data_IF_663357725865
#
_entry.id   IF_663357725865
#
_cell.length_a   1.000
_cell.length_b   1.000
_cell.length_c   1.000
_cell.angle_alpha   90.00
_cell.angle_beta   90.00
_cell.angle_gamma   90.00
#
_symmetry.space_group_name_H-M   'P 1'
#
loop_
_entity.id
_entity.type
_entity.pdbx_description
1 polymer ?
#
# COMPACT_ATOMS: atom_id res chain seq x y z
N UNK A 1 -41.00 20.41 35.69
CA UNK A 1 -40.58 21.13 35.18
C UNK A 1 -38.66 21.87 34.92
N UNK A 2 -38.48 21.80 36.55
CA UNK A 2 -37.01 21.96 36.28
C UNK A 2 -36.10 20.94 36.04
N UNK A 3 -36.31 19.60 36.42
CA UNK A 3 -35.12 18.66 36.02
C UNK A 3 -35.24 18.00 34.52
N UNK A 4 -36.38 18.45 33.83
CA UNK A 4 -36.66 17.53 32.67
C UNK A 4 -35.67 18.34 31.60
N UNK A 5 -35.12 19.48 31.78
CA UNK A 5 -34.84 20.46 30.56
C UNK A 5 -33.07 19.79 30.86
N UNK A 6 -32.35 19.66 31.97
CA UNK A 6 -31.43 18.90 32.24
C UNK A 6 -31.22 17.47 31.62
N UNK A 7 -32.43 16.52 31.97
CA UNK A 7 -32.18 15.27 31.48
C UNK A 7 -31.98 15.78 29.93
N UNK A 8 -33.09 16.20 29.22
CA UNK A 8 -32.39 16.31 27.69
C UNK A 8 -31.33 17.03 27.38
N UNK A 9 -30.66 17.64 27.88
CA UNK A 9 -29.35 18.22 27.52
C UNK A 9 -28.47 17.32 27.82
N UNK A 10 -28.49 16.33 28.91
CA UNK A 10 -27.70 15.60 28.76
C UNK A 10 -28.27 14.17 28.15
N UNK A 11 -29.32 14.13 27.77
CA UNK A 11 -29.69 12.97 26.44
C UNK A 11 -28.58 13.44 25.12
N UNK A 12 -29.26 15.28 24.69
CA UNK A 12 -28.62 15.32 23.47
C UNK A 12 -27.27 15.33 23.16
N UNK A 13 -26.24 15.23 24.82
CA UNK A 13 -24.63 14.99 24.57
C UNK A 13 -24.14 13.61 24.17
N UNK A 14 -24.89 12.98 25.18
CA UNK A 14 -24.72 11.47 24.93
C UNK A 14 -24.99 10.66 23.54
N UNK A 15 -25.74 11.51 22.72
CA UNK A 15 -26.26 10.96 21.01
C UNK A 15 -25.19 11.95 20.03
N UNK A 16 -24.36 13.41 20.40
CA UNK A 16 -23.42 13.49 20.26
C UNK A 16 -22.28 12.77 19.92
N UNK A 17 -22.06 12.75 21.48
CA UNK A 17 -20.97 11.85 21.68
C UNK A 17 -20.69 10.37 21.27
N UNK A 18 -21.62 9.50 20.27
CA UNK A 18 -21.72 8.61 19.85
C UNK A 18 -21.11 8.57 17.94
N UNK A 19 -20.56 9.76 17.70
CA UNK A 19 -19.90 9.74 16.82
C UNK A 19 -18.29 9.80 16.95
N UNK A 20 -18.23 8.54 17.44
CA UNK A 20 -17.01 8.07 16.57
C UNK A 20 -17.05 6.82 15.60
N UNK A 21 -17.11 7.71 14.55
CA UNK A 21 -17.43 6.73 13.30
C UNK A 21 -15.68 5.69 13.15
N UNK A 22 -16.40 5.11 13.31
CA UNK A 22 -15.04 3.76 13.02
C UNK A 22 -14.47 4.14 11.71
N UNK A 23 -13.10 4.87 11.51
CA UNK A 23 -11.87 4.92 10.73
C UNK A 23 -11.99 3.40 10.61
N UNK A 24 -12.57 2.56 9.89
CA UNK A 24 -11.80 1.37 9.43
C UNK A 24 -9.88 1.77 9.37
N UNK A 25 -9.27 1.53 10.46
CA UNK A 25 -7.88 2.20 10.11
C UNK A 25 -7.40 1.71 9.09
N UNK A 26 -6.95 1.67 7.99
CA UNK A 26 -6.78 0.87 6.58
C UNK A 26 -5.32 1.32 6.74
N UNK A 27 -4.73 0.06 7.66
CA UNK A 27 -3.68 -0.67 8.29
C UNK A 27 -2.62 -0.62 7.07
N UNK A 28 -1.58 -0.39 6.41
CA UNK A 28 -0.40 -0.64 5.57
C UNK A 28 0.14 -2.36 5.44
N UNK A 29 -0.49 -2.86 4.99
CA UNK A 29 0.46 -4.17 4.45
C UNK A 29 2.27 -3.95 3.95
N UNK A 30 2.62 -4.17 4.12
CA UNK A 30 4.61 -4.58 3.55
C UNK A 30 4.91 -5.91 3.14
N UNK A 31 4.88 -6.18 1.96
CA UNK A 31 5.19 -7.31 1.25
C UNK A 31 6.60 -6.91 0.82
N UNK A 32 7.30 -7.76 1.05
CA UNK A 32 8.78 -8.37 0.36
C UNK A 32 8.65 -8.96 -1.13
N UNK A 33 8.97 -8.32 -2.36
CA UNK A 33 8.51 -8.95 -3.73
C UNK A 33 9.86 -8.54 -5.24
N UNK A 34 9.82 -9.29 -5.59
CA UNK A 34 11.01 -9.62 -6.97
C UNK A 34 10.29 -9.24 -8.20
N UNK A 35 10.67 -8.06 -8.80
CA UNK A 35 9.73 -7.58 -9.96
C UNK A 35 9.85 -8.81 -11.26
N UNK A 36 9.34 -9.34 -11.74
CA UNK A 36 9.31 -10.89 -12.78
C UNK A 36 9.21 -9.95 -14.18
N UNK A 37 8.65 -8.97 -14.12
CA UNK A 37 8.26 -8.43 -15.65
C UNK A 37 7.87 -6.93 -15.64
N UNK A 38 8.12 -6.27 -16.32
CA UNK A 38 8.06 -4.74 -16.55
C UNK A 38 7.66 -4.48 -17.51
N UNK A 39 6.15 -3.91 -17.98
CA UNK A 39 5.85 -3.54 -19.45
C UNK A 39 5.80 -1.91 -19.31
N UNK A 40 6.71 -1.62 -20.12
CA UNK A 40 7.01 0.11 -20.15
C UNK A 40 5.99 1.22 -20.91
N UNK A 41 5.06 0.26 -21.86
CA UNK A 41 4.34 0.64 -22.45
C UNK A 41 2.92 1.22 -21.63
N UNK A 42 2.43 0.62 -20.58
CA UNK A 42 1.33 0.33 -19.45
C UNK A 42 2.06 0.89 -18.18
N UNK A 43 3.03 1.20 -17.78
CA UNK A 43 3.94 1.11 -16.96
C UNK A 43 3.44 0.25 -15.46
N UNK A 44 3.65 -0.81 -16.01
CA UNK A 44 3.11 -1.85 -15.22
C UNK A 44 4.02 -3.48 -14.51
N UNK A 45 4.29 -3.20 -13.45
CA UNK A 45 5.21 -4.15 -13.17
C UNK A 45 4.27 -5.95 -12.84
N UNK A 46 5.22 -6.61 -12.97
CA UNK A 46 4.84 -7.76 -12.60
C UNK A 46 5.54 -8.33 -11.41
N UNK A 47 5.17 -8.79 -9.85
CA UNK A 47 6.08 -9.38 -9.20
C UNK A 47 5.34 -10.54 -8.73
N UNK A 48 6.63 -11.27 -7.87
CA UNK A 48 6.37 -11.90 -7.26
C UNK A 48 6.55 -12.03 -5.54
N UNK A 49 6.41 -12.88 -4.76
CA UNK A 49 6.61 -12.55 -3.39
C UNK A 49 8.53 -13.11 -3.63
N UNK A 50 8.96 -12.86 -2.40
CA UNK A 50 10.19 -12.39 -1.87
C UNK A 50 10.64 -14.17 -1.70
N UNK A 51 11.69 -14.76 -1.59
CA UNK A 51 11.65 -15.87 -0.32
C UNK A 51 11.36 -16.13 0.62
N UNK A 52 10.71 -17.00 1.03
CA UNK A 52 9.49 -17.09 2.25
C UNK A 52 8.76 -16.38 2.70
N UNK A 53 8.22 -15.60 1.74
CA UNK A 53 6.97 -14.26 1.57
C UNK A 53 5.67 -15.38 0.86
N UNK A 54 4.39 -14.78 1.61
CA UNK A 54 3.08 -15.39 0.89
C UNK A 54 1.71 -14.23 0.59
N UNK A 55 2.51 -13.04 0.85
CA UNK A 55 1.44 -12.21 0.95
C UNK A 55 0.92 -11.43 -0.77
N UNK A 56 1.56 -12.02 -1.79
CA UNK A 56 1.65 -11.26 -2.79
C UNK A 56 0.45 -12.54 -3.86
N UNK A 57 1.56 -13.45 -3.10
CA UNK A 57 1.24 -14.88 -4.53
C UNK A 57 2.22 -15.31 -5.44
N UNK A 58 2.01 -16.01 -6.29
CA UNK A 58 2.62 -16.56 -7.63
C UNK A 58 2.84 -15.09 -8.12
N UNK A 59 2.30 -14.77 -8.81
CA UNK A 59 1.93 -13.34 -9.77
C UNK A 59 1.06 -12.40 -9.48
N UNK A 60 1.68 -11.10 -8.88
CA UNK A 60 0.71 -9.68 -8.84
C UNK A 60 1.22 -8.72 -9.89
N UNK A 61 0.48 -7.96 -10.68
CA UNK A 61 0.56 -7.16 -11.53
C UNK A 61 -0.19 -5.77 -10.62
N UNK A 62 1.05 -4.74 -11.04
CA UNK A 62 1.13 -3.88 -10.19
C UNK A 62 1.01 -2.24 -10.97
N UNK A 63 0.01 -1.30 -10.88
CA UNK A 63 -0.01 -0.37 -12.07
C UNK A 63 1.27 0.86 -11.14
N UNK A 64 1.67 1.58 -12.13
CA UNK A 64 2.84 1.80 -11.26
C UNK A 64 2.71 4.02 -11.83
N UNK A 65 1.77 4.02 -12.54
CA UNK A 65 2.23 5.54 -13.03
C UNK A 65 2.02 6.52 -12.07
N UNK A 66 1.11 6.42 -10.82
CA UNK A 66 1.28 7.06 -9.91
C UNK A 66 1.62 6.64 -8.96
N UNK A 67 2.80 5.49 -8.45
CA UNK A 67 3.11 4.68 -7.47
C UNK A 67 4.67 5.86 -7.08
N UNK A 68 4.45 6.62 -6.04
CA UNK A 68 5.96 7.16 -5.47
C UNK A 68 7.06 5.70 -5.48
N UNK A 69 8.15 6.13 -5.74
CA UNK A 69 9.19 5.16 -5.86
C UNK A 69 10.19 5.84 -5.12
N UNK A 70 11.31 4.75 -3.86
CA UNK A 70 12.23 5.46 -3.45
C UNK A 70 13.27 4.40 -3.61
N UNK A 71 14.62 4.82 -3.26
CA UNK A 71 15.73 3.89 -3.05
C UNK A 71 15.76 4.56 -1.63
N UNK A 72 15.89 3.25 -0.55
CA UNK A 72 16.69 3.44 0.84
C UNK A 72 18.12 3.06 0.65
N UNK A 73 19.61 3.96 1.35
CA UNK A 73 20.44 3.61 1.30
C UNK A 73 20.81 3.13 2.65
N UNK A 74 20.59 1.88 3.37
CA UNK A 74 20.45 1.34 4.16
C UNK A 74 21.62 1.71 5.38
N UNK A 75 22.99 1.86 4.36
CA UNK A 75 24.43 2.06 5.23
C UNK A 75 24.22 3.60 5.51
N UNK A 76 23.54 4.71 4.68
CA UNK A 76 23.72 6.20 5.13
C UNK A 76 21.54 6.57 5.53
N UNK A 77 20.97 5.64 5.65
CA UNK A 77 19.69 6.10 5.88
C UNK A 77 19.69 7.08 4.84
N UNK A 78 20.03 7.05 3.73
CA UNK A 78 19.59 8.63 2.81
C UNK A 78 18.88 7.43 1.89
N UNK A 79 17.44 8.40 1.92
CA UNK A 79 15.74 8.20 0.96
C UNK A 79 16.38 9.13 -0.38
N UNK A 80 16.28 8.02 -1.44
CA UNK A 80 16.61 8.68 -3.10
C UNK A 80 15.14 8.75 -3.80
N UNK A 81 14.46 9.55 -4.46
CA UNK A 81 13.38 9.10 -5.23
C UNK A 81 14.45 8.52 -6.73
N UNK A 82 13.49 7.31 -6.66
CA UNK A 82 13.66 7.51 -8.27
C UNK A 82 12.14 7.11 -8.80
N UNK A 83 12.71 6.50 -10.62
CA UNK A 83 11.67 6.58 -11.49
C UNK A 83 11.17 5.04 -12.08
N UNK A 84 10.66 4.74 -12.70
CA UNK A 84 10.07 3.97 -13.63
C UNK A 84 11.25 2.88 -14.30
N UNK A 85 11.83 4.04 -14.95
CA UNK A 85 12.85 3.65 -15.71
C UNK A 85 14.25 2.91 -14.98
N UNK A 86 14.22 3.33 -13.52
CA UNK A 86 15.40 3.02 -12.82
C UNK A 86 14.99 1.33 -12.21
N UNK A 87 13.78 0.84 -12.75
CA UNK A 87 13.52 -0.34 -12.29
C UNK A 87 13.80 -1.49 -13.40
N UNK A 88 14.28 -2.60 -13.00
CA UNK A 88 14.60 -3.76 -13.47
C UNK A 88 13.74 -4.95 -13.02
N UNK A 89 13.74 -5.62 -14.49
CA UNK A 89 13.50 -7.35 -13.86
C UNK A 89 14.75 -8.19 -12.74
N UNK A 90 14.51 -8.88 -12.10
CA UNK A 90 15.04 -8.94 -10.60
C UNK A 90 15.32 -8.23 -9.63
N UNK A 91 14.78 -6.92 -9.72
CA UNK A 91 15.24 -6.33 -8.13
C UNK A 91 14.19 -6.90 -7.25
N UNK A 92 14.70 -6.59 -6.37
CA UNK A 92 13.82 -6.71 -5.01
C UNK A 92 13.41 -5.57 -4.55
N UNK A 93 11.64 -5.39 -4.28
CA UNK A 93 10.98 -4.22 -4.17
C UNK A 93 10.37 -4.49 -2.99
N UNK A 94 10.27 -3.50 -2.10
CA UNK A 94 9.35 -3.68 -1.01
C UNK A 94 7.83 -2.90 -1.14
N UNK A 95 6.68 -3.31 -1.43
CA UNK A 95 5.82 -2.57 -1.93
C UNK A 95 4.77 -2.61 -0.01
N UNK A 96 4.10 -0.99 -0.42
CA UNK A 96 3.15 -0.80 0.59
C UNK A 96 1.84 -0.77 0.08
N UNK A 97 0.62 -1.60 0.70
CA UNK A 97 -0.37 -1.66 0.15
C UNK A 97 -1.11 -1.82 1.22
N UNK A 98 -2.04 -0.73 1.25
CA UNK A 98 -3.82 -0.69 1.78
C UNK A 98 -4.02 -1.94 2.30
N UNK A 99 -4.20 -2.44 3.40
CA UNK A 99 -5.14 -3.39 3.95
C UNK A 99 -6.74 -3.92 3.09
N UNK A 100 -7.18 -2.78 2.77
CA UNK A 100 -8.61 -2.81 2.48
C UNK A 100 -8.29 -3.21 0.66
N UNK A 101 -7.50 -2.80 0.07
CA UNK A 101 -7.10 -3.19 -1.20
C UNK A 101 -6.46 -4.25 -1.56
N UNK A 102 -5.61 -4.67 -0.39
CA UNK A 102 -5.74 -6.70 -0.60
C UNK A 102 -6.92 -6.98 -0.16
N UNK A 103 -7.39 -6.88 0.80
CA UNK A 103 -8.91 -7.47 0.37
C UNK A 103 -9.98 -7.57 -0.68
N UNK A 104 -10.15 -6.23 -1.27
CA UNK A 104 -10.52 -5.95 -2.69
C UNK A 104 -10.21 -7.38 -3.97
N UNK A 105 -8.54 -6.82 -3.42
CA UNK A 105 -8.07 -7.86 -4.69
C UNK A 105 -8.00 -9.33 -4.51
N UNK A 106 -7.83 -9.60 -3.43
CA UNK A 106 -8.27 -11.11 -3.12
C UNK A 106 -9.61 -11.53 -3.32
N UNK A 107 -10.32 -11.01 -2.71
CA UNK A 107 -11.84 -10.95 -3.51
C UNK A 107 -12.69 -11.27 -4.81
N UNK A 108 -11.66 -10.75 -5.80
CA UNK A 108 -11.93 -10.54 -7.00
C UNK A 108 -12.42 -9.23 -7.49
N UNK A 109 -12.67 -8.59 -6.57
CA UNK A 109 -13.77 -7.19 -6.99
C UNK A 109 -13.32 -6.15 -7.96
N UNK A 110 -12.09 -6.68 -8.39
CA UNK A 110 -11.32 -5.79 -9.57
C UNK A 110 -11.17 -6.28 -10.85
N UNK A 111 -12.01 -5.62 -11.76
CA UNK A 111 -12.08 -5.71 -13.25
C UNK A 111 -10.66 -6.14 -13.87
N UNK A 112 -9.33 -5.36 -13.04
CA UNK A 112 -8.40 -5.01 -13.95
C UNK A 112 -7.38 -6.33 -13.39
N UNK A 113 -7.33 -7.11 -12.57
CA UNK A 113 -6.41 -8.28 -11.30
C UNK A 113 -5.74 -7.38 -11.56
N UNK A 114 -5.43 -6.32 -11.14
CA UNK A 114 -4.13 -5.22 -10.44
C UNK A 114 -4.54 -4.83 -9.26
N UNK A 115 -3.23 -4.79 -8.72
CA UNK A 115 -3.41 -4.35 -7.15
C UNK A 115 -2.13 -3.12 -7.52
N UNK A 116 -3.11 -2.14 -6.51
CA UNK A 116 -2.70 -1.03 -5.95
C UNK A 116 -2.23 -0.50 -5.39
N UNK A 117 -1.28 -0.22 -4.98
CA UNK A 117 -0.04 -0.01 -3.84
C UNK A 117 0.43 1.47 -3.73
N UNK A 118 0.61 2.06 -2.59
CA UNK A 118 0.60 3.32 -1.98
C UNK A 118 2.25 3.72 -1.70
N UNK A 119 3.19 3.08 -2.18
CA UNK A 119 4.96 3.15 -2.53
C UNK A 119 5.36 2.26 -3.16
N UNK A 120 6.11 2.26 -3.44
CA UNK A 120 7.53 0.89 -3.97
C UNK A 120 8.37 1.45 -3.46
N UNK A 121 9.51 0.43 -2.89
CA UNK A 121 10.50 0.53 -2.57
C UNK A 121 11.64 -0.35 -3.18
N UNK A 122 12.59 0.48 -3.57
CA UNK A 122 13.46 -0.21 -4.65
C UNK A 122 14.54 -1.31 -3.13
N UNK A 123 14.79 -2.16 -3.50
CA UNK A 123 15.80 -2.91 -2.14
C UNK A 123 17.27 -3.29 -2.90
N UNK A 124 17.21 -3.39 -4.58
CA UNK A 124 18.55 -4.13 -4.32
C UNK A 124 19.49 -2.59 -4.62
N UNK A 125 20.55 -2.94 -4.06
CA UNK A 125 21.88 -2.15 -3.62
C UNK A 125 22.44 -2.58 -5.16
N UNK A 126 22.29 -1.32 -6.05
CA UNK A 126 23.34 -1.32 -7.43
C UNK A 126 24.30 -0.38 -7.26
N UNK A 127 25.68 -0.69 -7.32
CA UNK A 127 26.84 -0.11 -7.45
C UNK A 127 25.82 1.53 -8.24
N UNK A 128 26.60 2.33 -7.52
CA UNK A 128 26.49 3.65 -8.33
C UNK A 128 27.58 3.81 -9.41
N UNK A 129 27.06 4.24 -10.43
CA UNK A 129 27.83 4.47 -12.10
C UNK A 129 29.13 5.19 -11.76
#
# INVERSE_FOLDING_TARGET
MRGIGIALCLLTLMLSLSGCGSLKDDTLLIANAVITEIDTGKQTITVKDDADESTLGEECLIDCPSVPMVYCDFATQKVTRISFEDLQVNDRVIVSIRSSEMENFRSGGNEENTLKVEQLQLYTQRPAE
#
